data_IF_117009089014
#
_entry.id   IF_117009089014
#
_cell.length_a   1.000
_cell.length_b   1.000
_cell.length_c   1.000
_cell.angle_alpha   90.00
_cell.angle_beta   90.00
_cell.angle_gamma   90.00
#
_symmetry.space_group_name_H-M   'P 1'
#
loop_
_entity.id
_entity.type
_entity.pdbx_description
1 polymer ?
#
# COMPACT_ATOMS: atom_id res chain seq x y z
N UNK A 1 -5.53 0.60 34.94
CA UNK A 1 -4.46 1.30 34.33
C UNK A 1 -4.72 1.59 32.86
N UNK A 2 -4.41 3.03 32.88
CA UNK A 2 -4.65 3.20 30.91
C UNK A 2 -3.08 3.04 30.68
N UNK A 3 -3.08 2.47 29.58
CA UNK A 3 -1.62 2.75 28.91
C UNK A 3 -1.75 4.11 27.96
N UNK A 4 -1.00 4.97 28.37
CA UNK A 4 -1.26 6.00 27.26
C UNK A 4 0.10 5.85 26.29
N UNK A 5 -0.28 5.29 25.20
CA UNK A 5 0.37 5.59 24.04
C UNK A 5 -0.31 6.57 22.66
N UNK A 6 0.70 7.80 22.39
CA UNK A 6 -0.13 8.35 21.28
C UNK A 6 -1.43 9.50 21.50
N UNK A 7 -1.72 9.61 22.74
CA UNK A 7 -2.77 10.30 23.03
C UNK A 7 -4.48 9.92 23.06
N UNK A 8 -4.49 8.86 22.54
CA UNK A 8 -5.61 8.11 22.94
C UNK A 8 -5.84 6.89 24.42
N UNK A 9 -6.36 7.25 24.76
CA UNK A 9 -6.45 6.91 26.12
C UNK A 9 -7.13 4.89 25.70
N UNK A 10 -6.52 4.27 25.64
CA UNK A 10 -7.07 2.95 25.08
C UNK A 10 -7.00 2.05 26.25
N UNK A 11 -8.22 0.94 26.69
CA UNK A 11 -8.29 0.50 27.74
C UNK A 11 -7.25 -0.80 27.35
N UNK A 12 -6.71 -1.09 28.47
CA UNK A 12 -6.04 -2.60 28.29
C UNK A 12 -5.95 -3.46 27.90
N UNK A 13 -7.25 -3.66 28.11
CA UNK A 13 -8.42 -4.43 27.28
C UNK A 13 -8.16 -5.26 26.32
N UNK A 14 -8.36 -3.87 24.72
CA UNK A 14 -8.74 -3.09 23.65
C UNK A 14 -7.08 -3.31 22.88
N UNK A 15 -5.95 -2.83 23.72
CA UNK A 15 -4.55 -3.25 23.37
C UNK A 15 -4.14 -4.33 23.22
N UNK A 16 -4.60 -5.41 24.32
CA UNK A 16 -4.22 -7.01 24.05
C UNK A 16 -5.14 -7.22 23.31
N UNK A 17 -6.13 -7.00 23.06
CA UNK A 17 -7.13 -7.69 21.93
C UNK A 17 -6.92 -7.06 20.19
N UNK A 18 -6.13 -6.29 20.25
CA UNK A 18 -5.01 -5.96 18.91
C UNK A 18 -4.06 -6.42 18.74
N UNK A 19 -3.25 -6.63 19.82
CA UNK A 19 -1.79 -7.71 20.03
C UNK A 19 -2.35 -8.53 19.72
N UNK A 20 -2.92 -9.40 20.17
CA UNK A 20 -3.76 -10.93 20.01
C UNK A 20 -3.66 -10.66 18.36
N UNK A 21 -3.76 -10.33 17.90
CA UNK A 21 -4.27 -10.40 16.06
C UNK A 21 -2.85 -10.42 15.26
N UNK A 22 -1.77 -9.91 16.12
CA UNK A 22 -0.48 -10.21 15.36
C UNK A 22 0.34 -11.59 15.93
N UNK A 23 0.75 -12.12 14.77
CA UNK A 23 1.13 -12.94 14.85
C UNK A 23 2.47 -13.15 15.31
N UNK A 24 3.34 -11.66 15.13
CA UNK A 24 4.79 -11.29 15.64
C UNK A 24 4.39 -10.14 15.43
N UNK A 25 5.17 -9.91 16.99
CA UNK A 25 5.35 -8.73 17.20
C UNK A 25 6.70 -7.78 17.63
N UNK A 26 6.82 -6.54 16.75
CA UNK A 26 8.41 -5.76 16.98
C UNK A 26 8.89 -6.70 15.32
N UNK A 27 9.26 -5.32 14.81
CA UNK A 27 10.11 -5.07 13.85
C UNK A 27 9.28 -5.79 12.34
N UNK A 28 8.43 -4.90 12.16
CA UNK A 28 7.84 -5.43 10.58
C UNK A 28 8.54 -5.51 10.03
N UNK A 29 9.62 -5.47 9.50
CA UNK A 29 10.89 -5.59 8.18
C UNK A 29 9.80 -5.97 6.41
N UNK A 30 9.39 -6.70 6.68
CA UNK A 30 8.63 -6.76 5.32
C UNK A 30 8.08 -5.78 4.57
N UNK A 31 7.21 -5.28 5.75
CA UNK A 31 6.29 -4.16 5.31
C UNK A 31 7.19 -2.19 5.14
N UNK A 32 8.22 -2.89 5.89
CA UNK A 32 9.49 -1.53 5.62
C UNK A 32 9.89 -1.52 4.22
N UNK A 33 10.38 -2.91 3.91
CA UNK A 33 10.75 -2.96 2.51
C UNK A 33 9.60 -3.31 1.23
N UNK A 34 8.55 -2.99 1.41
CA UNK A 34 7.69 -2.85 0.79
C UNK A 34 7.32 -1.25 0.36
N UNK A 35 7.63 -0.65 1.41
CA UNK A 35 7.43 0.83 1.24
C UNK A 35 9.10 1.33 0.80
N UNK A 36 9.62 0.47 0.98
CA UNK A 36 11.27 1.20 -0.16
C UNK A 36 10.86 0.80 -1.69
N UNK A 37 10.34 -0.18 -1.87
CA UNK A 37 10.57 -1.02 -3.06
C UNK A 37 9.67 -0.19 -3.62
N UNK A 38 8.35 0.17 -2.95
CA UNK A 38 7.70 1.48 -3.83
C UNK A 38 8.54 2.75 -4.46
N UNK A 39 9.68 3.63 -3.23
CA UNK A 39 10.26 4.10 -3.61
C UNK A 39 11.60 3.53 -4.92
N UNK A 40 12.03 2.99 -4.64
CA UNK A 40 13.16 2.32 -5.61
C UNK A 40 12.02 2.17 -7.24
N UNK A 41 11.19 1.22 -6.83
CA UNK A 41 10.53 1.74 -8.70
C UNK A 41 10.11 3.40 -8.83
N UNK A 42 10.09 4.05 -8.02
CA UNK A 42 9.66 5.93 -8.52
C UNK A 42 11.48 6.22 -9.14
N UNK A 43 12.57 5.94 -8.07
CA UNK A 43 13.67 6.33 -8.61
C UNK A 43 14.08 5.86 -10.11
N UNK A 44 13.55 4.62 -9.84
CA UNK A 44 14.07 3.77 -11.57
C UNK A 44 13.43 3.88 -12.82
N UNK A 45 12.03 4.61 -12.41
CA UNK A 45 11.68 5.10 -13.15
C UNK A 45 11.92 6.25 -14.22
N UNK A 46 11.99 7.65 -12.80
CA UNK A 46 12.93 8.62 -13.50
C UNK A 46 14.34 8.76 -14.29
N UNK A 47 15.16 7.90 -13.56
CA UNK A 47 16.14 7.01 -14.27
C UNK A 47 16.05 7.02 -15.66
N UNK A 48 15.33 6.13 -15.86
CA UNK A 48 15.11 5.56 -17.24
C UNK A 48 14.36 6.82 -18.24
N UNK A 49 13.45 7.47 -17.74
CA UNK A 49 12.85 8.83 -18.32
C UNK A 49 14.15 9.20 -18.51
N UNK A 50 14.27 9.81 -17.83
CA UNK A 50 16.11 11.02 -18.28
C UNK A 50 17.09 10.50 -19.28
N UNK A 51 16.86 9.15 -19.22
CA UNK A 51 17.84 8.42 -20.30
C UNK A 51 17.25 8.22 -21.25
N UNK A 52 15.55 8.16 -21.39
CA UNK A 52 15.17 7.86 -22.74
C UNK A 52 15.28 9.05 -23.28
N UNK A 53 15.15 10.61 -22.50
CA UNK A 53 15.42 11.64 -22.90
C UNK A 53 15.90 12.16 -23.84
N UNK A 54 17.50 12.07 -22.94
CA UNK A 54 18.91 11.82 -23.20
C UNK A 54 19.30 11.09 -24.81
N UNK A 55 18.87 9.59 -24.90
CA UNK A 55 19.30 9.49 -25.96
C UNK A 55 18.33 9.49 -27.27
N UNK A 56 17.08 9.80 -26.67
CA UNK A 56 15.76 10.43 -28.62
C UNK A 56 16.31 11.92 -28.64
N UNK A 57 16.97 12.73 -28.07
CA UNK A 57 16.72 14.10 -27.92
C UNK A 57 15.38 14.59 -27.93
N UNK A 58 14.63 14.22 -27.26
CA UNK A 58 13.07 14.76 -26.85
C UNK A 58 12.98 15.37 -25.60
N UNK A 59 12.02 16.24 -25.44
CA UNK A 59 12.10 17.00 -24.48
C UNK A 59 10.95 15.70 -23.39
N UNK A 60 11.04 16.14 -22.05
CA UNK A 60 10.28 15.20 -21.05
C UNK A 60 8.32 15.31 -21.39
N UNK A 61 8.19 16.88 -22.04
CA UNK A 61 6.58 16.55 -22.06
C UNK A 61 6.58 16.21 -23.49
N UNK A 62 7.13 15.62 -24.41
CA UNK A 62 6.88 15.28 -25.44
C UNK A 62 7.39 13.31 -25.18
N UNK A 63 8.06 13.48 -24.49
CA UNK A 63 7.79 11.85 -23.64
C UNK A 63 6.42 11.54 -22.95
N UNK A 64 5.83 12.64 -22.06
CA UNK A 64 5.10 12.09 -21.12
C UNK A 64 3.43 12.29 -22.26
N UNK A 65 3.22 13.29 -23.30
CA UNK A 65 2.29 12.92 -24.11
C UNK A 65 2.27 12.34 -25.22
N UNK A 66 3.49 11.77 -25.68
CA UNK A 66 3.23 10.88 -26.48
C UNK A 66 3.73 9.56 -26.69
N UNK A 67 4.62 8.78 -25.60
CA UNK A 67 4.71 7.34 -25.48
C UNK A 67 4.11 7.11 -24.41
N UNK A 68 3.06 5.60 -24.72
CA UNK A 68 2.33 5.46 -23.91
C UNK A 68 2.78 4.23 -22.61
N UNK A 69 3.60 3.81 -22.82
CA UNK A 69 5.17 3.29 -22.00
C UNK A 69 5.87 4.31 -20.39
N UNK A 70 5.71 5.58 -21.00
CA UNK A 70 6.12 6.47 -20.00
C UNK A 70 4.88 7.03 -19.72
N UNK A 71 3.57 7.01 -19.88
CA UNK A 71 2.72 7.67 -19.42
C UNK A 71 2.15 6.55 -18.19
N UNK A 72 2.18 5.61 -18.99
CA UNK A 72 1.58 3.80 -18.12
C UNK A 72 2.68 3.81 -16.58
N UNK A 73 3.99 3.98 -17.19
CA UNK A 73 5.16 3.78 -15.57
C UNK A 73 4.79 5.40 -15.02
N UNK A 74 4.57 6.24 -15.59
CA UNK A 74 4.04 7.90 -14.28
C UNK A 74 3.33 7.31 -14.14
N UNK A 75 1.88 7.01 -14.25
CA UNK A 75 0.88 6.18 -13.57
C UNK A 75 0.86 5.07 -12.55
N UNK A 76 1.41 4.32 -12.54
CA UNK A 76 2.05 3.42 -11.39
C UNK A 76 3.02 3.82 -10.69
N UNK A 77 3.86 4.41 -10.98
CA UNK A 77 4.93 5.58 -10.10
C UNK A 77 3.80 5.88 -9.01
N UNK A 78 2.89 6.61 -9.36
CA UNK A 78 1.93 7.87 -9.24
C UNK A 78 1.33 6.21 -7.60
N UNK A 79 0.91 5.68 -7.86
CA UNK A 79 0.25 4.68 -7.36
C UNK A 79 1.11 4.36 -6.65
N UNK A 80 2.30 4.18 -6.52
CA UNK A 80 3.71 3.37 -5.77
C UNK A 80 3.69 4.63 -4.46
N UNK A 81 3.57 5.65 -5.00
CA UNK A 81 3.69 6.96 -3.81
C UNK A 81 2.71 6.89 -2.63
N UNK A 82 1.22 6.64 -3.00
CA UNK A 82 0.34 6.73 -2.68
C UNK A 82 0.44 5.58 -1.45
N UNK A 83 0.80 4.03 -1.89
CA UNK A 83 0.79 3.03 -1.45
C UNK A 83 2.37 2.88 -0.44
N UNK A 84 3.51 3.75 -0.84
CA UNK A 84 4.62 4.01 0.61
C UNK A 84 3.71 4.79 1.27
N UNK A 85 3.11 6.04 0.79
CA UNK A 85 2.77 6.82 2.12
C UNK A 85 1.43 5.92 3.26
N UNK A 86 0.35 5.18 2.81
CA UNK A 86 -0.10 4.13 3.41
C UNK A 86 0.66 3.35 4.16
N UNK A 87 1.40 2.89 3.99
CA UNK A 87 2.34 1.59 4.17
C UNK A 87 3.52 2.22 5.41
N UNK A 88 3.45 3.62 5.33
CA UNK A 88 4.26 4.36 6.32
C UNK A 88 3.10 4.71 7.53
N UNK A 89 1.72 5.15 7.21
CA UNK A 89 1.12 4.81 7.58
C UNK A 89 0.39 3.87 8.83
N UNK A 90 0.65 2.77 8.48
CA UNK A 90 0.68 1.11 8.73
C UNK A 90 1.58 0.97 9.83
N UNK A 91 2.79 1.55 9.60
CA UNK A 91 3.85 1.13 10.11
C UNK A 91 3.76 2.07 12.06
N UNK A 92 3.48 3.20 11.75
CA UNK A 92 3.15 3.63 13.07
C UNK A 92 1.43 3.08 14.12
N UNK A 93 0.71 2.93 13.35
CA UNK A 93 -0.38 1.91 13.85
C UNK A 93 -0.06 0.33 14.40
N UNK A 94 1.21 0.20 13.85
CA UNK A 94 1.67 -1.39 13.95
C UNK A 94 2.60 -1.54 15.31
N UNK A 95 3.07 -0.01 15.44
CA UNK A 95 4.31 -0.21 16.36
C UNK A 95 3.43 0.45 17.68
N UNK A 96 2.78 1.30 17.83
CA UNK A 96 1.35 0.91 18.48
C UNK A 96 0.32 0.20 18.05
N UNK A 97 0.41 -0.91 18.84
CA UNK A 97 -0.83 -1.90 18.05
C UNK A 97 -2.11 -1.69 18.41
N UNK A 98 -2.75 -0.50 17.47
CA UNK A 98 -4.10 0.49 16.70
C UNK A 98 -4.45 -0.13 15.44
N UNK A 99 -5.70 -0.79 15.15
CA UNK A 99 -6.42 -0.65 13.50
C UNK A 99 -5.47 -1.98 13.15
N UNK A 100 -5.38 -3.07 14.20
CA UNK A 100 -4.56 -3.67 13.22
C UNK A 100 -5.86 -4.61 12.02
N UNK A 101 -6.76 -4.41 12.04
CA UNK A 101 -7.82 -5.41 11.23
C UNK A 101 -7.95 -4.08 9.70
N UNK A 102 -7.76 -2.69 10.20
CA UNK A 102 -7.59 -1.77 9.11
C UNK A 102 -6.58 -2.00 8.55
N UNK A 103 -5.35 -2.10 9.33
CA UNK A 103 -3.91 -2.48 8.39
C UNK A 103 -4.23 -3.78 7.19
N UNK A 104 -4.63 -5.08 8.15
CA UNK A 104 -4.79 -6.03 7.46
C UNK A 104 -5.75 -6.34 6.12
N UNK A 105 -7.00 -5.55 6.38
CA UNK A 105 -7.65 -5.85 5.07
C UNK A 105 -7.12 -4.31 4.10
N UNK A 106 -6.80 -3.47 4.19
CA UNK A 106 -5.81 -2.33 3.45
C UNK A 106 -5.01 -3.33 2.67
N UNK A 107 -3.92 -4.22 3.46
CA UNK A 107 -2.98 -4.96 2.99
C UNK A 107 -3.03 -5.55 2.22
N UNK A 108 -4.34 -6.49 2.13
CA UNK A 108 -4.82 -7.37 1.55
C UNK A 108 -5.01 -6.62 -0.20
N UNK A 109 -5.82 -5.40 0.05
CA UNK A 109 -6.42 -4.82 -0.84
C UNK A 109 -5.03 -4.09 -1.78
N UNK A 110 -4.37 -3.72 -0.97
CA UNK A 110 -2.69 -3.00 -1.64
C UNK A 110 -2.04 -4.23 -2.70
N UNK A 111 -1.80 -5.60 -1.94
CA UNK A 111 -1.62 -6.46 -2.23
C UNK A 111 -1.91 -6.91 -3.67
N UNK A 112 -3.03 -6.84 -3.77
CA UNK A 112 -4.20 -7.49 -5.02
C UNK A 112 -3.56 -5.90 -6.28
N UNK A 113 -4.06 -4.77 -5.59
CA UNK A 113 -3.37 -3.67 -6.84
C UNK A 113 -2.18 -3.72 -7.20
N UNK A 114 -1.26 -4.07 -6.37
CA UNK A 114 0.27 -3.63 -6.49
C UNK A 114 0.49 -4.69 -7.51
N UNK A 115 -0.19 -6.06 -7.28
CA UNK A 115 -0.02 -7.16 -8.41
C UNK A 115 -0.14 -6.88 -9.77
N UNK A 116 -1.62 -6.08 -9.66
CA UNK A 116 -2.27 -5.89 -10.80
C UNK A 116 -1.51 -4.69 -11.90
N UNK A 117 -1.23 -4.05 -10.77
CA UNK A 117 -0.25 -2.92 -11.30
C UNK A 117 1.44 -3.15 -11.40
N UNK A 118 1.84 -4.56 -11.97
CA UNK A 118 2.73 -5.29 -12.40
C UNK A 118 4.19 -4.84 -11.02
N UNK A 119 3.97 -4.29 -10.04
CA UNK A 119 5.21 -4.28 -9.04
C UNK A 119 4.95 -5.31 -8.00
N UNK A 120 5.34 -6.40 -8.84
CA UNK A 120 6.11 -7.93 -8.38
C UNK A 120 6.88 -7.85 -6.96
N UNK A 121 7.50 -6.66 -6.76
CA UNK A 121 8.48 -6.61 -5.97
C UNK A 121 7.57 -6.36 -4.17
N UNK A 122 6.58 -5.12 -4.81
CA UNK A 122 6.03 -4.80 -3.50
C UNK A 122 4.77 -5.45 -3.09
N UNK A 123 4.39 -6.60 -4.02
CA UNK A 123 3.47 -7.46 -4.05
C UNK A 123 3.71 -8.68 -3.20
N UNK A 124 4.68 -9.06 -3.60
CA UNK A 124 5.49 -10.49 -3.00
C UNK A 124 5.72 -9.53 -1.17
N UNK A 125 6.38 -8.68 -1.27
CA UNK A 125 6.72 -8.41 0.48
C UNK A 125 5.59 -8.06 1.40
N UNK A 126 4.25 -7.29 0.80
CA UNK A 126 3.49 -7.71 1.10
C UNK A 126 2.95 -9.07 1.54
N UNK A 127 2.70 -10.06 0.52
CA UNK A 127 2.11 -11.30 1.20
C UNK A 127 3.19 -11.86 2.01
N UNK A 128 4.21 -11.84 2.21
CA UNK A 128 5.40 -11.88 3.28
C UNK A 128 4.65 -11.60 4.33
N UNK A 129 4.59 -10.63 4.75
CA UNK A 129 3.80 -9.83 5.55
C UNK A 129 2.59 -9.82 6.27
N UNK A 130 1.82 -9.81 5.31
CA UNK A 130 0.42 -11.08 5.52
C UNK A 130 0.61 -12.28 6.21
N UNK A 131 1.47 -13.00 5.69
CA UNK A 131 1.78 -14.60 6.00
C UNK A 131 2.66 -14.27 7.51
N UNK A 132 3.39 -13.37 7.92
CA UNK A 132 4.32 -13.34 9.05
C UNK A 132 3.56 -12.63 10.01
N UNK A 133 2.97 -11.68 10.05
CA UNK A 133 2.20 -11.12 10.88
C UNK A 133 0.97 -10.79 11.61
N UNK A 134 0.33 -11.41 10.62
CA UNK A 134 -0.83 -11.75 11.00
C UNK A 134 -1.85 -13.00 11.28
N UNK A 135 -2.34 -13.33 12.37
CA UNK A 135 -3.28 -14.28 12.24
C UNK A 135 -4.10 -14.13 11.68
N UNK A 136 -4.17 -15.81 11.47
CA UNK A 136 -5.65 -15.84 9.94
C UNK A 136 -6.46 -17.17 10.47
N UNK A 137 -6.17 -17.19 12.03
CA UNK A 137 -7.17 -18.57 12.46
C UNK A 137 -8.49 -18.32 12.86
N UNK A 138 -8.32 -16.57 13.34
CA UNK A 138 -10.12 -16.04 13.84
C UNK A 138 -10.13 -15.03 12.64
N UNK A 139 -9.55 -14.85 11.50
CA UNK A 139 -9.70 -14.04 10.19
C UNK A 139 -11.36 -13.74 9.74
N UNK A 140 -12.31 -12.99 9.98
CA UNK A 140 -13.30 -13.20 8.84
C UNK A 140 -13.41 -11.77 8.10
N UNK A 141 -14.05 -11.86 7.05
CA UNK A 141 -14.06 -10.58 6.39
C UNK A 141 -14.74 -9.69 6.70
N UNK A 142 -15.99 -10.05 7.51
CA UNK A 142 -17.48 -9.48 7.31
C UNK A 142 -17.20 -9.09 9.40
N UNK A 143 -16.50 -9.79 10.07
CA UNK A 143 -16.07 -9.25 11.21
C UNK A 143 -14.95 -8.14 11.05
N UNK A 144 -14.00 -8.35 10.24
CA UNK A 144 -13.18 -6.89 9.96
C UNK A 144 -13.30 -5.84 9.68
N UNK A 145 -14.13 -6.05 8.52
CA UNK A 145 -14.76 -4.76 8.16
C UNK A 145 -16.21 -3.89 8.83
N UNK A 146 -16.89 -4.85 10.08
CA UNK A 146 -17.59 -4.75 11.13
C UNK A 146 -16.68 -3.68 12.56
N UNK A 147 -15.61 -4.02 12.53
CA UNK A 147 -14.17 -3.73 13.40
C UNK A 147 -13.91 -2.43 12.94
N UNK A 148 -13.51 -2.37 11.33
CA UNK A 148 -12.86 -1.01 10.75
C UNK A 148 -14.00 -0.02 11.19
N UNK A 149 -15.25 -0.29 10.55
CA UNK A 149 -16.79 0.65 10.66
C UNK A 149 -16.42 1.20 12.12
N UNK A 150 -16.53 0.70 12.86
CA UNK A 150 -16.71 0.89 14.78
C UNK A 150 -15.32 1.86 14.51
N UNK A 151 -14.22 1.27 14.37
CA UNK A 151 -12.84 2.20 14.50
C UNK A 151 -12.51 3.56 13.59
N UNK A 152 -13.43 3.82 13.11
CA UNK A 152 -13.49 4.74 12.22
C UNK A 152 -12.75 4.82 10.46
N UNK A 153 -12.04 4.07 10.74
CA UNK A 153 -11.27 3.73 9.50
C UNK A 153 -11.66 3.04 8.20
N UNK A 154 -12.55 2.80 8.25
CA UNK A 154 -13.65 2.62 7.28
C UNK A 154 -13.38 4.17 6.18
N UNK A 155 -13.21 4.77 5.62
CA UNK A 155 -12.65 5.85 5.16
C UNK A 155 -11.86 5.75 4.11
N UNK A 156 -10.39 4.97 5.19
CA UNK A 156 -9.02 4.92 4.50
C UNK A 156 -9.51 3.91 3.40
N UNK A 157 -10.02 2.71 4.10
CA UNK A 157 -10.15 1.40 2.95
C UNK A 157 -10.98 2.43 1.94
N UNK A 158 -12.18 2.97 1.82
CA UNK A 158 -12.81 3.18 0.71
C UNK A 158 -11.84 3.92 -0.54
N UNK A 159 -11.20 4.81 0.35
CA UNK A 159 -9.98 5.99 -0.25
C UNK A 159 -8.91 4.77 -1.21
N UNK A 160 -8.51 4.28 -0.63
CA UNK A 160 -7.30 3.12 -0.96
C UNK A 160 -7.73 2.57 -1.93
N UNK A 161 -9.23 1.69 -2.28
CA UNK A 161 -10.08 0.93 -2.77
C UNK A 161 -9.99 2.03 -4.24
N UNK A 162 -10.49 2.83 -3.91
CA UNK A 162 -10.52 3.82 -5.14
C UNK A 162 -9.55 3.96 -5.77
N UNK A 163 -8.46 4.88 -5.21
CA UNK A 163 -7.00 4.92 -5.48
C UNK A 163 -6.26 4.10 -6.78
N UNK A 164 -6.88 2.60 -5.92
CA UNK A 164 -6.23 1.74 -6.48
C UNK A 164 -7.18 1.33 -8.05
N UNK A 165 -8.04 1.84 -8.15
CA UNK A 165 -9.15 1.28 -9.00
C UNK A 165 -9.03 2.37 -10.03
N UNK A 166 -8.98 3.43 -9.85
CA UNK A 166 -8.75 4.10 -10.68
C UNK A 166 -7.06 4.34 -11.69
N UNK A 167 -6.22 3.80 -10.67
CA UNK A 167 -4.68 3.78 -11.66
C UNK A 167 -4.73 2.12 -12.43
N UNK A 168 -5.31 1.41 -11.82
CA UNK A 168 -5.59 0.14 -12.63
C UNK A 168 -6.58 0.36 -14.19
N UNK A 169 -7.76 1.16 -14.10
CA UNK A 169 -8.15 1.33 -14.78
C UNK A 169 -7.88 2.44 -16.02
N UNK A 170 -6.66 3.10 -15.33
CA UNK A 170 -6.24 4.47 -16.31
C UNK A 170 -5.06 4.00 -16.89
N UNK A 171 -4.67 2.77 -16.43
CA UNK A 171 -3.15 1.93 -16.83
C UNK A 171 -4.05 0.95 -17.99
N UNK A 172 -5.31 0.30 -17.46
CA UNK A 172 -5.51 -0.79 -18.65
C UNK A 172 -6.49 0.46 -19.73
N UNK A 173 -6.80 0.74 -19.35
CA UNK A 173 -7.43 2.29 -20.37
C UNK A 173 -6.76 2.32 -21.76
N UNK A 174 -5.16 2.66 -21.02
CA UNK A 174 -3.82 3.07 -21.99
C UNK A 174 -3.68 1.85 -22.56
N UNK A 175 -3.24 0.44 -22.19
CA UNK A 175 -3.18 -0.28 -22.79
C UNK A 175 -4.19 -1.13 -23.92
N UNK A 176 -5.38 -0.41 -23.71
CA UNK A 176 -6.71 -1.08 -24.44
C UNK A 176 -6.96 0.24 -25.66
N UNK A 177 -6.27 1.47 -25.78
CA UNK A 177 -6.26 2.37 -26.43
C UNK A 177 -5.40 2.66 -26.93
N UNK A 178 -4.14 1.87 -27.25
CA UNK A 178 -3.45 1.58 -28.42
C UNK A 178 -3.52 -0.08 -28.93
N UNK A 179 -4.50 -0.82 -28.47
CA UNK A 179 -4.35 -2.00 -29.26
C UNK A 179 -5.61 -2.34 -30.37
#
# INVERSE_FOLDING_TARGET
MASIAGGVSMKRRDVIRQKNKLAVTGNFRYIRYAKYACVAMVVLFLVYVASFASLSGKSYEELISKSPIVITGFMICTANLYVWYVLKHFLKDLEVPQHVESVRVNLLLMTVGQFVLMNFISAILMILSLRKYFQWNTFSLKRALKEIKKEGQLSVLIVTALVLILFISLVFGIYFSIR
#
